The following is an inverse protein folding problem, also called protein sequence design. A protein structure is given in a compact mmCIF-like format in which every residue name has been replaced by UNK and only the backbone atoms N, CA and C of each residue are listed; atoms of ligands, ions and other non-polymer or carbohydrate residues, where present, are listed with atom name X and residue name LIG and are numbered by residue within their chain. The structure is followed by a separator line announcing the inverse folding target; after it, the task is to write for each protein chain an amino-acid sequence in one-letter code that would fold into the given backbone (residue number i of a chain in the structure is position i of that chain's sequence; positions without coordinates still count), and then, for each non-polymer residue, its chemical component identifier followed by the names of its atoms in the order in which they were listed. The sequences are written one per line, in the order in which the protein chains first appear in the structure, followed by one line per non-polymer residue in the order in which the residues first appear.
data_IF_696696301350
#
_entry.id   IF_696696301350
#
_cell.length_a   1.000
_cell.length_b   1.000
_cell.length_c   1.000
_cell.angle_alpha   90.00
_cell.angle_beta   90.00
_cell.angle_gamma   90.00
#
_symmetry.space_group_name_H-M   'P 1'
#
loop_
_entity.id
_entity.type
_entity.pdbx_description
1 polymer ?
#
# COMPACT_ATOMS: atom_id res chain seq x y z
N UNK A 1 8.06 19.32 21.93
CA UNK A 1 8.20 18.64 20.66
C UNK A 1 8.40 17.13 20.27
N UNK A 2 7.75 16.63 21.41
CA UNK A 2 7.32 15.26 20.89
C UNK A 2 6.86 14.67 20.28
N UNK A 3 5.57 15.03 19.95
CA UNK A 3 3.81 14.51 19.54
C UNK A 3 4.68 14.32 17.96
N UNK A 4 5.20 14.48 16.83
CA UNK A 4 5.24 14.57 16.05
C UNK A 4 6.02 12.88 15.53
N UNK A 5 6.24 12.71 16.66
CA UNK A 5 7.73 11.04 16.54
C UNK A 5 6.37 10.10 17.02
N UNK A 6 5.74 10.54 18.10
CA UNK A 6 4.52 9.40 17.91
C UNK A 6 2.97 9.62 16.89
N UNK A 7 2.86 11.05 16.14
CA UNK A 7 2.14 10.70 15.23
C UNK A 7 3.28 10.10 14.36
N UNK A 8 3.84 9.74 13.50
CA UNK A 8 5.04 9.06 12.97
C UNK A 8 4.99 7.82 13.26
N UNK A 9 5.58 7.22 14.34
CA UNK A 9 5.34 6.07 14.90
C UNK A 9 4.11 5.60 14.34
N UNK A 10 2.36 6.03 14.63
CA UNK A 10 1.57 5.75 14.39
C UNK A 10 1.14 5.01 12.87
N UNK A 11 1.10 6.39 12.39
CA UNK A 11 0.95 6.04 10.35
C UNK A 11 2.20 5.16 10.27
N UNK A 12 3.21 5.08 10.56
CA UNK A 12 4.30 4.11 10.07
C UNK A 12 4.02 3.01 10.31
N UNK A 13 3.69 2.64 11.59
CA UNK A 13 3.28 0.96 12.12
C UNK A 13 2.59 0.54 11.18
N UNK A 14 1.20 1.50 11.03
CA UNK A 14 0.28 1.12 9.95
C UNK A 14 0.45 0.83 8.42
N UNK A 15 1.16 1.85 8.21
CA UNK A 15 1.56 1.72 6.87
C UNK A 15 2.80 0.34 6.19
N UNK A 16 3.68 0.24 7.86
CA UNK A 16 4.43 -0.82 7.46
C UNK A 16 3.64 -2.18 7.36
N UNK A 17 2.57 -2.63 8.05
CA UNK A 17 1.96 -3.31 8.33
C UNK A 17 1.19 -3.63 6.34
N UNK A 18 0.14 -2.67 6.09
CA UNK A 18 -0.23 -2.68 5.07
C UNK A 18 0.43 -2.79 3.76
N UNK A 19 1.92 -2.22 3.59
CA UNK A 19 2.69 -2.15 2.46
C UNK A 19 3.51 -3.90 2.57
N UNK A 20 3.55 -4.50 3.88
CA UNK A 20 3.66 -5.85 4.01
C UNK A 20 2.88 -7.30 3.65
N UNK A 21 1.55 -6.66 3.73
CA UNK A 21 0.66 -7.53 3.40
C UNK A 21 -0.11 -7.51 1.93
N UNK A 22 0.54 -5.79 1.44
CA UNK A 22 0.57 -5.72 0.22
C UNK A 22 1.11 -6.41 -0.62
N UNK A 23 2.49 -6.67 -0.64
CA UNK A 23 3.89 -6.74 -0.79
C UNK A 23 3.56 -9.04 -1.16
N UNK A 24 3.13 -9.33 0.12
CA UNK A 24 2.69 -10.30 0.05
C UNK A 24 1.41 -11.22 -0.78
N UNK A 25 0.82 -10.46 -0.75
CA UNK A 25 -0.65 -10.85 -1.45
C UNK A 25 -0.19 -10.88 -2.95
N UNK A 26 0.77 -9.46 -3.52
CA UNK A 26 1.30 -9.38 -5.09
C UNK A 26 1.79 -10.53 -5.68
N UNK A 27 2.96 -11.01 -4.41
CA UNK A 27 4.07 -12.22 -5.06
C UNK A 27 3.37 -14.13 -4.50
N UNK A 28 2.12 -13.56 -3.99
CA UNK A 28 1.25 -14.77 -3.65
C UNK A 28 0.14 -15.15 -5.44
N UNK A 29 -0.14 -14.19 -5.50
CA UNK A 29 -0.76 -14.02 -6.68
C UNK A 29 0.04 -14.44 -8.15
N UNK A 30 0.80 -13.75 -8.32
CA UNK A 30 2.28 -13.77 -8.93
C UNK A 30 2.06 -15.61 -9.38
N UNK A 31 2.80 -15.89 -7.83
CA UNK A 31 3.63 -17.53 -7.89
C UNK A 31 1.83 -18.22 -8.36
N UNK A 32 0.75 -17.93 -8.33
CA UNK A 32 -0.60 -19.00 -8.09
C UNK A 32 -0.11 -18.65 -9.73
N UNK A 33 -0.14 -17.41 -10.54
CA UNK A 33 -0.65 -17.24 -11.51
C UNK A 33 0.60 -18.04 -12.72
N UNK A 34 1.21 -18.01 -11.87
CA UNK A 34 2.52 -18.72 -12.64
C UNK A 34 2.30 -20.45 -12.70
N UNK A 35 1.96 -20.67 -11.51
CA UNK A 35 1.98 -22.18 -11.52
C UNK A 35 0.22 -22.47 -12.37
N UNK A 36 -0.57 -21.61 -12.79
CA UNK A 36 -1.03 -22.10 -13.53
C UNK A 36 -1.53 -21.94 -15.32
N UNK A 37 -0.67 -21.07 -15.10
CA UNK A 37 0.18 -20.44 -16.53
C UNK A 37 1.24 -21.25 -17.06
N UNK A 38 1.89 -21.33 -16.72
CA UNK A 38 3.04 -21.71 -16.84
C UNK A 38 4.26 -20.32 -17.34
N UNK A 39 3.62 -19.37 -16.92
CA UNK A 39 4.62 -18.11 -17.03
C UNK A 39 4.59 -17.57 -16.02
N UNK A 40 6.08 -17.03 -15.26
CA UNK A 40 5.85 -15.48 -14.59
C UNK A 40 6.09 -14.52 -15.21
N UNK A 41 6.24 -14.01 -16.60
CA UNK A 41 6.64 -13.07 -17.14
C UNK A 41 5.58 -12.31 -16.93
N UNK A 42 4.12 -12.93 -17.59
CA UNK A 42 3.10 -11.80 -17.77
C UNK A 42 2.51 -11.65 -16.73
N UNK A 43 2.68 -12.09 -15.75
CA UNK A 43 2.06 -11.23 -14.41
C UNK A 43 2.93 -9.99 -13.71
N UNK A 44 4.14 -10.09 -14.00
CA UNK A 44 4.99 -9.03 -13.71
C UNK A 44 5.01 -8.37 -14.40
N UNK A 45 4.48 -8.25 -15.61
CA UNK A 45 4.18 -7.32 -16.83
C UNK A 45 2.96 -6.35 -16.51
N UNK A 46 2.23 -6.89 -15.87
CA UNK A 46 0.59 -5.88 -15.95
C UNK A 46 1.25 -4.93 -14.17
N UNK A 47 2.08 -5.80 -13.54
CA UNK A 47 2.10 -4.99 -12.27
C UNK A 47 3.01 -3.20 -12.45
N UNK A 48 4.06 -3.35 -13.52
CA UNK A 48 4.39 -2.40 -13.75
C UNK A 48 4.37 -1.18 -14.57
N UNK A 49 2.93 -1.31 -15.25
CA UNK A 49 2.24 -0.42 -16.40
C UNK A 49 1.94 0.94 -15.30
N UNK A 50 1.71 1.03 -14.53
CA UNK A 50 1.11 2.05 -13.77
C UNK A 50 1.28 2.96 -12.92
N UNK A 51 3.20 2.92 -13.01
CA UNK A 51 3.76 3.81 -11.80
C UNK A 51 4.21 5.53 -12.15
N UNK A 52 3.48 5.68 -12.51
CA UNK A 52 3.36 7.13 -13.24
C UNK A 52 2.34 8.18 -13.31
N UNK A 53 1.54 8.57 -12.40
CA UNK A 53 0.60 9.26 -12.25
C UNK A 53 0.67 10.51 -11.33
N UNK A 54 0.41 11.91 -11.53
CA UNK A 54 1.03 12.90 -10.75
C UNK A 54 -0.25 13.18 -9.60
N UNK A 55 -0.05 13.71 -8.34
CA UNK A 55 -1.41 13.96 -7.35
C UNK A 55 -0.46 15.33 -7.06
N UNK A 56 -0.77 16.00 -7.26
CA UNK A 56 0.16 17.61 -6.50
C UNK A 56 -1.46 18.76 -6.14
N UNK A 57 -2.60 18.19 -6.16
CA UNK A 57 -4.21 18.87 -5.77
C UNK A 57 -4.79 18.12 -4.67
N UNK A 58 -4.55 17.09 -3.91
CA UNK A 58 -5.49 16.03 -3.46
C UNK A 58 -5.33 16.30 -1.60
N UNK A 59 -5.77 16.67 -0.72
CA UNK A 59 -5.58 16.16 0.94
C UNK A 59 -4.79 14.87 0.51
N UNK A 60 -3.65 14.84 1.13
CA UNK A 60 -3.08 13.39 1.36
C UNK A 60 -3.11 12.64 2.39
N UNK A 61 -4.06 12.75 3.50
CA UNK A 61 -4.69 11.74 3.88
C UNK A 61 -5.57 11.21 3.47
N UNK A 62 -6.57 12.13 2.87
CA UNK A 62 -8.02 11.34 2.15
C UNK A 62 -7.50 10.71 0.51
N UNK A 63 -6.39 11.08 0.07
CA UNK A 63 -5.76 10.35 -0.54
C UNK A 63 -5.46 8.48 -0.21
N UNK A 64 -4.52 8.80 0.50
CA UNK A 64 -3.87 7.44 1.19
C UNK A 64 -4.81 6.48 1.61
N UNK A 65 -6.22 7.02 2.22
CA UNK A 65 -7.26 6.49 2.90
C UNK A 65 -7.91 5.72 1.75
N UNK A 66 -8.38 6.21 0.70
CA UNK A 66 -8.90 5.99 -0.30
C UNK A 66 -8.21 5.11 -1.47
N UNK A 67 -6.75 4.90 -1.17
CA UNK A 67 -5.79 4.07 -1.79
C UNK A 67 -6.05 2.57 -1.21
N UNK A 68 -5.61 3.07 0.31
CA UNK A 68 -5.71 1.76 1.20
C UNK A 68 -7.05 0.86 0.78
N UNK A 69 -8.19 2.06 0.89
CA UNK A 69 -9.73 1.17 1.04
C UNK A 69 -9.82 0.53 -0.11
N UNK A 70 -9.08 0.91 -1.57
CA UNK A 70 -9.67 0.95 -2.61
C UNK A 70 -8.72 -0.50 -3.30
N UNK A 71 -7.92 -0.19 -2.77
CA UNK A 71 -6.73 -1.90 -2.51
C UNK A 71 -7.49 -3.24 -2.00
N UNK A 72 -7.86 -2.53 -0.48
CA UNK A 72 -8.46 -3.78 0.09
C UNK A 72 -9.66 -4.15 -0.42
N UNK A 73 -10.51 -3.24 -1.11
CA UNK A 73 -11.98 -3.59 -1.99
C UNK A 73 -11.34 -4.46 -3.07
N UNK A 74 -10.66 -4.22 -3.95
CA UNK A 74 -10.10 -5.16 -5.13
C UNK A 74 -9.59 -6.58 -4.51
N UNK A 75 -8.80 -6.58 -3.36
CA UNK A 75 -8.53 -7.44 -2.43
C UNK A 75 -9.63 -8.64 -2.00
N UNK A 76 -10.37 -8.05 -1.81
CA UNK A 76 -11.95 -8.59 -0.79
C UNK A 76 -12.60 -9.38 -1.92
N UNK A 77 -12.89 -8.71 -3.32
CA UNK A 77 -13.66 -9.01 -4.37
C UNK A 77 -12.93 -10.49 -5.04
N UNK A 78 -11.11 -10.55 -5.46
CA UNK A 78 -10.43 -11.55 -5.36
C UNK A 78 -10.82 -12.41 -4.19
N UNK A 79 -10.34 -12.20 -3.03
CA UNK A 79 -10.71 -13.27 -1.89
C UNK A 79 -12.00 -14.14 -2.13
N UNK A 80 -13.40 -13.39 -2.20
CA UNK A 80 -14.40 -13.78 -2.41
C UNK A 80 -14.63 -14.71 -3.58
N UNK A 81 -13.68 -14.21 -4.96
CA UNK A 81 -13.84 -15.21 -6.17
C UNK A 81 -13.01 -16.50 -6.24
N UNK A 82 -12.00 -15.95 -5.64
CA UNK A 82 -11.27 -17.22 -4.69
C UNK A 82 -12.12 -18.60 -3.75
N UNK A 83 -12.63 -17.73 -2.70
CA UNK A 83 -13.57 -18.44 -1.86
C UNK A 83 -14.87 -19.83 -2.50
N UNK A 84 -15.02 -18.90 -3.39
CA UNK A 84 -16.71 -19.58 -4.19
C UNK A 84 -15.67 -20.30 -5.27
N UNK A 85 -14.48 -20.77 -5.43
CA UNK A 85 -13.74 -21.20 -6.41
C UNK A 85 -14.33 -20.52 -7.95
N UNK A 86 -14.89 -19.38 -8.24
CA UNK A 86 -15.22 -18.70 -9.24
C UNK A 86 -13.96 -17.91 -9.99
N UNK A 87 -12.87 -17.50 -9.28
CA UNK A 87 -11.50 -17.32 -10.06
C UNK A 87 -10.93 -17.71 -11.09
N UNK A 88 -11.33 -16.56 -12.43
CA UNK A 88 -11.20 -16.47 -13.47
C UNK A 88 -9.24 -16.26 -13.64
N UNK A 89 -8.59 -16.10 -14.25
CA UNK A 89 -7.40 -15.89 -14.79
C UNK A 89 -7.72 -14.49 -15.42
N UNK A 90 -8.70 -14.29 -16.12
CA UNK A 90 -8.95 -12.77 -16.48
C UNK A 90 -9.44 -11.80 -15.27
N UNK A 91 -10.15 -12.33 -14.57
CA UNK A 91 -10.39 -11.23 -13.20
C UNK A 91 -9.62 -10.92 -12.71
N UNK A 92 -8.60 -11.87 -12.21
CA UNK A 92 -7.77 -11.74 -11.50
C UNK A 92 -6.30 -10.30 -12.31
N UNK A 93 -5.98 -10.74 -13.38
CA UNK A 93 -5.36 -9.57 -13.77
C UNK A 93 -6.10 -8.05 -14.20
N UNK A 94 -7.14 -7.90 -13.94
CA UNK A 94 -8.30 -7.29 -13.90
C UNK A 94 -7.91 -6.57 -12.55
N UNK A 95 -8.24 -7.03 -11.89
CA UNK A 95 -7.99 -6.91 -10.08
C UNK A 95 -6.64 -6.28 -9.43
N UNK A 96 -5.51 -7.03 -10.55
CA UNK A 96 -4.53 -6.44 -10.76
C UNK A 96 -4.09 -5.35 -10.91
N UNK A 97 -4.74 -5.34 -12.09
CA UNK A 97 -4.45 -3.53 -12.53
C UNK A 97 -5.01 -2.88 -11.68
N UNK A 98 -6.54 -2.86 -11.39
CA UNK A 98 -7.03 -1.94 -10.32
C UNK A 98 -6.16 -1.88 -9.39
N UNK A 99 -5.82 -2.60 -8.29
CA UNK A 99 -4.94 -2.73 -7.47
C UNK A 99 -3.18 -2.09 -7.28
N UNK A 100 -2.94 -2.05 -8.89
CA UNK A 100 -2.04 -1.46 -9.44
C UNK A 100 -2.45 0.41 -9.52
N UNK A 101 -3.34 0.53 -10.55
CA UNK A 101 -3.62 1.62 -9.94
C UNK A 101 -3.73 2.41 -8.86
N UNK A 102 -4.33 1.73 -7.58
CA UNK A 102 -3.88 2.45 -6.25
C UNK A 102 -3.12 2.19 -5.51
N UNK A 103 -2.09 1.67 -5.68
CA UNK A 103 -0.40 1.65 -5.41
C UNK A 103 0.38 3.09 -5.89
N UNK A 104 -0.32 3.47 -7.48
CA UNK A 104 0.23 4.18 -7.97
C UNK A 104 -0.13 5.85 -7.28
N UNK A 105 -1.39 6.01 -6.67
CA UNK A 105 -1.68 7.16 -5.54
C UNK A 105 -1.18 7.21 -4.48
N UNK A 106 -1.36 5.45 -3.52
CA UNK A 106 -0.76 5.84 -2.56
C UNK A 106 0.69 6.13 -1.95
N UNK A 107 1.88 5.69 -2.92
CA UNK A 107 2.97 6.19 -2.65
C UNK A 107 3.14 7.82 -2.65
N UNK A 108 2.78 8.44 -3.02
CA UNK A 108 3.02 9.70 -3.52
C UNK A 108 2.68 10.50 -2.82
N UNK A 109 1.23 10.20 -2.29
CA UNK A 109 0.51 10.21 -1.09
C UNK A 109 1.29 10.46 0.10
N UNK A 110 1.84 9.01 0.25
CA UNK A 110 2.96 9.01 1.30
C UNK A 110 4.24 10.02 2.00
N UNK A 111 4.94 9.78 0.82
CA UNK A 111 5.95 10.74 0.77
C UNK A 111 5.47 11.86 0.92
N UNK A 112 4.34 12.58 0.13
CA UNK A 112 4.34 14.08 0.39
C UNK A 112 3.45 14.52 1.43
N UNK A 113 3.32 13.21 2.28
CA UNK A 113 2.89 14.39 3.50
C UNK A 113 3.92 14.05 4.52
N UNK A 114 4.86 13.29 4.44
CA UNK A 114 6.30 13.63 5.47
C UNK A 114 6.93 15.20 5.58
N UNK A 115 7.06 16.30 4.94
CA UNK A 115 7.69 17.24 4.92
C UNK A 115 6.90 17.87 5.78
N UNK A 116 5.10 17.82 5.85
CA UNK A 116 3.82 18.46 6.96
C UNK A 116 4.42 17.91 8.72
N UNK A 117 4.34 16.32 8.60
CA UNK A 117 4.87 16.28 9.90
C UNK A 117 5.95 15.99 10.57
N UNK A 118 7.03 16.33 9.76
CA UNK A 118 8.65 16.38 10.42
C UNK A 118 9.07 17.58 10.14
N UNK A 119 9.40 18.13 11.14
CA UNK A 119 11.00 18.97 11.11
C UNK A 119 11.62 18.81 9.89
N UNK A 120 12.50 19.86 8.94
CA UNK A 120 13.13 20.04 7.99
C UNK A 120 14.46 19.23 8.39
N UNK A 121 15.10 19.17 9.50
CA UNK A 121 16.39 18.76 9.75
C UNK A 121 15.66 16.82 9.83
N UNK A 122 15.07 15.98 10.04
CA UNK A 122 14.44 15.03 10.02
C UNK A 122 14.29 14.16 8.70
N UNK A 123 14.05 15.09 8.03
CA UNK A 123 13.75 14.90 6.59
C UNK A 123 14.43 13.48 5.71
N UNK A 124 15.75 13.62 5.84
CA UNK A 124 16.59 12.59 5.51
C UNK A 124 17.01 11.20 6.26
N UNK A 125 16.57 11.48 7.46
CA UNK A 125 16.54 10.29 8.45
C UNK A 125 15.39 9.54 8.07
N UNK A 126 13.92 10.28 7.40
CA UNK A 126 13.05 9.23 7.78
C UNK A 126 12.79 8.99 6.14
N UNK A 127 12.79 10.08 5.02
CA UNK A 127 13.67 8.92 3.75
C UNK A 127 14.26 7.63 4.18
N UNK A 128 15.64 7.44 4.84
CA UNK A 128 15.96 6.56 5.21
C UNK A 128 15.25 5.32 5.50
N UNK A 129 14.90 5.40 6.76
CA UNK A 129 13.63 4.68 7.06
C UNK A 129 12.49 3.89 6.27
N UNK A 130 12.11 5.04 5.55
CA UNK A 130 10.99 4.29 4.46
C UNK A 130 11.64 3.50 3.10
N UNK A 131 12.96 3.87 3.04
CA UNK A 131 13.76 3.02 2.12
C UNK A 131 13.80 1.55 2.72
N UNK A 132 14.40 1.59 3.89
CA UNK A 132 14.15 0.58 4.33
C UNK A 132 13.04 -0.68 4.90
N UNK A 133 11.80 0.40 4.88
CA UNK A 133 10.52 -0.37 5.16
C UNK A 133 10.43 -1.13 3.71
N UNK A 134 10.46 -0.17 2.96
CA UNK A 134 10.56 -0.38 1.85
C UNK A 134 11.53 -1.97 1.17
N UNK A 135 12.49 -2.18 1.45
CA UNK A 135 13.79 -3.41 1.42
C UNK A 135 12.99 -4.09 2.04
N UNK A 136 12.34 -4.53 3.00
CA UNK A 136 12.42 -5.46 4.35
C UNK A 136 10.82 -6.02 3.48
N UNK A 137 10.21 -4.86 2.93
CA UNK A 137 8.72 -5.52 1.88
C UNK A 137 8.90 -6.51 0.77
N UNK A 138 9.85 -5.79 0.39
CA UNK A 138 10.51 -6.31 -0.89
C UNK A 138 11.08 -7.92 -0.94
N UNK A 139 11.94 -7.94 0.27
CA UNK A 139 12.86 -9.45 0.66
C UNK A 139 11.34 -10.48 1.69
N UNK A 140 10.60 -9.67 2.47
CA UNK A 140 10.25 -10.70 2.97
C UNK A 140 8.79 -10.95 2.88
N UNK A 141 8.06 -10.24 2.05
CA UNK A 141 6.91 -10.52 1.08
C UNK A 141 7.46 -11.73 0.25
N UNK A 142 8.30 -12.14 -0.85
CA UNK A 142 8.14 -13.02 -1.09
C UNK A 142 8.28 -14.46 -0.35
N UNK A 143 9.38 -13.94 0.51
CA UNK A 143 9.20 -15.48 1.67
C UNK A 143 8.22 -15.35 1.70
N UNK A 144 7.64 -15.07 2.79
CA UNK A 144 5.99 -14.74 3.28
C UNK A 144 5.07 -15.39 2.24
N UNK A 145 4.83 -14.74 1.27
CA UNK A 145 4.50 -14.97 0.12
C UNK A 145 4.26 -17.03 0.09
N UNK A 146 5.42 -17.27 -0.06
CA UNK A 146 5.73 -19.00 -0.32
C UNK A 146 5.74 -19.45 0.35
N UNK A 147 6.06 -19.22 1.58
CA UNK A 147 5.30 -19.66 3.10
C UNK A 147 4.32 -20.21 2.97
N UNK A 148 3.22 -18.95 3.04
CA UNK A 148 1.87 -19.16 3.06
C UNK A 148 0.82 -19.84 2.34
N UNK A 149 1.40 -19.95 0.95
CA UNK A 149 0.95 -20.43 0.04
C UNK A 149 0.87 -21.99 0.00
N UNK A 150 2.04 -22.25 0.83
CA UNK A 150 2.04 -23.97 1.20
C UNK A 150 1.06 -24.15 2.88
N UNK A 151 1.19 -23.61 3.36
CA UNK A 151 0.43 -23.64 4.79
C UNK A 151 -0.92 -23.05 4.22
N UNK A 152 -1.73 -22.31 3.80
CA UNK A 152 -3.23 -22.09 3.73
C UNK A 152 -3.51 -21.70 2.34
N UNK A 153 -4.73 -21.51 2.51
CA UNK A 153 -5.34 -21.27 1.63
C UNK A 153 -5.45 -20.33 0.71
N UNK A 154 -5.39 -19.72 -0.54
CA UNK A 154 -5.59 -18.56 -1.19
C UNK A 154 -6.25 -17.06 -0.98
N UNK A 155 -7.53 -17.31 -0.31
CA UNK A 155 -8.46 -16.74 0.47
C UNK A 155 -8.30 -16.01 1.70
N UNK A 156 -7.23 -17.06 2.57
CA UNK A 156 -6.39 -16.25 3.95
C UNK A 156 -5.72 -15.19 3.36
N UNK A 157 -4.83 -15.34 2.65
CA UNK A 157 -3.58 -15.08 2.28
C UNK A 157 -4.38 -13.36 2.16
N UNK A 158 -5.46 -13.69 1.13
CA UNK A 158 -5.91 -12.20 0.75
C UNK A 158 -6.66 -11.87 1.53
N UNK A 159 -7.16 -12.15 2.90
CA UNK A 159 -7.76 -11.28 3.83
C UNK A 159 -6.44 -10.82 4.47
N UNK A 160 -5.41 -11.35 4.74
CA UNK A 160 -4.28 -10.60 5.64
C UNK A 160 -4.05 -9.39 4.85
N UNK A 161 -4.34 -8.92 3.28
CA UNK A 161 -3.97 -7.80 2.85
C UNK A 161 -5.04 -6.67 3.21
N UNK A 162 -6.12 -7.02 3.51
CA UNK A 162 -7.88 -6.64 4.41
C UNK A 162 -7.80 -5.93 5.42
N UNK A 163 -7.00 -6.87 5.93
CA UNK A 163 -6.61 -6.51 7.56
C UNK A 163 -5.90 -5.65 7.86
N UNK A 164 -4.68 -5.66 7.00
CA UNK A 164 -3.31 -4.65 6.47
C UNK A 164 -3.91 -3.27 6.35
N UNK A 165 -4.85 -3.48 5.41
CA UNK A 165 -5.15 -2.25 5.00
C UNK A 165 -6.23 -1.61 6.10
N UNK A 166 -7.22 -2.16 6.54
CA UNK A 166 -7.89 -1.82 7.68
C UNK A 166 -6.78 -1.20 9.00
N UNK A 167 -5.66 -1.99 9.06
CA UNK A 167 -5.30 -1.32 10.72
C UNK A 167 -4.71 -0.13 10.01
N UNK A 168 -3.88 0.37 8.58
CA UNK A 168 -3.41 1.33 8.32
C UNK A 168 -4.35 2.44 8.20
N UNK A 169 -5.54 2.12 7.57
CA UNK A 169 -6.68 3.39 7.42
C UNK A 169 -7.37 3.72 8.96
N UNK A 170 -7.39 2.55 9.32
CA UNK A 170 -7.17 2.99 11.23
C UNK A 170 -6.85 4.14 11.95
N UNK A 171 -5.15 3.45 11.63
CA UNK A 171 -4.04 4.44 12.26
C UNK A 171 -3.87 5.88 11.67
N UNK A 172 -4.24 5.89 10.71
CA UNK A 172 -4.49 7.51 9.89
C UNK A 172 -5.78 8.04 10.36
N UNK A 173 -6.83 7.36 10.83
CA UNK A 173 -8.12 7.81 11.10
C UNK A 173 -7.46 9.26 12.50
N UNK A 174 -6.77 8.33 13.48
CA UNK A 174 -6.14 8.78 14.49
C UNK A 174 -5.16 10.16 14.70
N UNK A 175 -4.72 10.26 13.63
CA UNK A 175 -3.65 11.13 13.25
C UNK A 175 -4.37 12.63 12.42
N UNK A 176 -4.27 13.23 12.89
CA UNK A 176 -4.19 14.86 12.05
C UNK A 176 -2.94 14.78 11.06
N UNK A 177 -3.02 15.02 10.09
CA UNK A 177 -1.96 15.53 9.11
C UNK A 177 -2.20 16.68 8.86
N UNK A 178 -1.88 17.79 8.85
CA UNK A 178 -2.02 19.24 8.40
C UNK A 178 -2.34 19.14 6.38
N UNK A 179 -2.85 20.19 6.33
CA UNK A 179 -3.31 20.41 4.54
C UNK A 179 -2.10 21.55 4.32
N UNK A 180 -2.22 21.28 3.03
CA UNK A 180 -1.12 22.32 2.21
C UNK A 180 -1.49 23.76 2.32
N UNK A 181 -3.13 23.59 2.08
CA UNK A 181 -3.45 25.02 2.03
C UNK A 181 -3.72 26.11 2.80
N UNK A 182 -3.02 25.69 4.34
CA UNK A 182 -3.00 26.78 5.32
C UNK A 182 -1.40 27.38 5.20
N UNK A 183 -0.83 26.71 5.14
CA UNK A 183 1.22 27.34 4.99
C UNK A 183 1.45 28.32 4.01
N UNK A 184 0.55 28.09 2.26
CA UNK A 184 0.76 29.01 1.42
C UNK A 184 -0.35 30.31 2.08
N UNK A 185 -1.31 30.09 2.48
CA UNK A 185 -2.05 31.33 3.24
C UNK A 185 -1.35 32.11 4.24
N UNK A 186 -1.00 31.58 4.96
CA UNK A 186 -0.03 32.31 6.32
C UNK A 186 1.31 32.78 5.81
N UNK A 187 1.75 32.10 4.93
CA UNK A 187 3.09 33.05 4.16
C UNK A 187 3.00 33.87 2.91
N UNK A 188 1.81 34.56 2.65
CA UNK A 188 0.95 35.63 1.74
C UNK A 188 1.01 36.81 2.09
N UNK A 189 0.54 36.54 4.09
CA UNK A 189 0.07 37.26 4.69
C UNK A 189 1.37 37.83 5.64
N UNK A 190 2.75 37.30 5.52
CA UNK A 190 3.95 38.06 6.09
C UNK A 190 4.91 38.53 5.14
#
# INVERSE_FOLDING_TARGET
MDNWKRVFAIIWTGQFLSILTSSIVNFAIVLWLSLETGSALLPQSVLGLFTGIFIDRWKRKRVMIMADSFIAFCTLILAVLFYFDLAKISHIYVLLALRSVGSAFHMPAMQASVPLLAPKSELMRIAGINQVIQSVCNIAGPALAGLFITMMKMTNILLLDVAGAAFACLSLCFVFIPDPSHEERNSELH
#
